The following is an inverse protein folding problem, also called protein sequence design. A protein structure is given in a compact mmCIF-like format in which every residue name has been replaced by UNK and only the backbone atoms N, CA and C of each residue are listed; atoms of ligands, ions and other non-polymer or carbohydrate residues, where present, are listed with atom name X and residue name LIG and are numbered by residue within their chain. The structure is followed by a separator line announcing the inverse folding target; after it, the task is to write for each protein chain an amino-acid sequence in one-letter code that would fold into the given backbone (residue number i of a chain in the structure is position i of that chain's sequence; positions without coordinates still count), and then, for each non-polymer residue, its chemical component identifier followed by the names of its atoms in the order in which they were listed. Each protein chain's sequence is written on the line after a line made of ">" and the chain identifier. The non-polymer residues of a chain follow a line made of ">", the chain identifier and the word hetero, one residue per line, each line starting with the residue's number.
data_IF_576182794549
#
_entry.id   IF_576182794549
#
_cell.length_a   1.000
_cell.length_b   1.000
_cell.length_c   1.000
_cell.angle_alpha   90.00
_cell.angle_beta   90.00
_cell.angle_gamma   90.00
#
_symmetry.space_group_name_H-M   'P 1'
#
loop_
_entity.id
_entity.type
_entity.pdbx_description
1 polymer ?
#
# COMPACT_ATOMS: atom_id res chain seq x y z
N UNK A 1 -6.72 0.53 12.91
CA UNK A 1 -6.04 0.77 11.54
C UNK A 1 -4.30 0.34 11.22
N UNK A 2 -3.76 0.61 12.25
CA UNK A 2 -1.85 0.79 11.90
C UNK A 2 -0.82 -0.58 11.55
N UNK A 3 -2.32 -1.81 11.89
CA UNK A 3 -2.02 -2.92 11.20
C UNK A 3 -2.82 -3.33 9.56
N UNK A 4 -2.78 -2.18 8.93
CA UNK A 4 -3.69 -2.25 7.71
C UNK A 4 -2.78 -1.76 6.63
N UNK A 5 -2.60 -2.49 5.52
CA UNK A 5 -2.03 -1.83 3.97
C UNK A 5 -2.96 -1.46 3.46
N UNK A 6 -3.19 -0.57 2.83
CA UNK A 6 -4.24 -0.27 1.99
C UNK A 6 -3.63 -0.18 0.47
N UNK A 7 -3.84 -0.70 -0.72
CA UNK A 7 -3.54 -0.52 -1.88
C UNK A 7 -4.53 0.09 -2.87
N UNK A 8 -4.19 0.75 -3.90
CA UNK A 8 -5.52 1.71 -4.52
C UNK A 8 -4.24 2.10 -5.95
N UNK A 9 -4.82 2.53 -7.19
CA UNK A 9 -4.20 3.16 -8.24
C UNK A 9 -4.29 4.79 -8.21
N UNK A 10 -5.93 4.86 -8.12
CA UNK A 10 -5.63 6.89 -7.55
C UNK A 10 -5.58 7.03 -6.30
N UNK A 11 -3.81 7.40 -6.38
CA UNK A 11 -3.83 8.11 -5.01
C UNK A 11 -4.72 9.07 -4.20
N UNK A 12 -5.87 9.65 -4.45
CA UNK A 12 -6.85 10.21 -4.15
C UNK A 12 -7.11 9.34 -2.97
N UNK A 13 -7.38 8.27 -3.12
CA UNK A 13 -7.65 6.99 -2.16
C UNK A 13 -6.97 6.86 -1.46
N UNK A 14 -5.57 6.46 -1.35
CA UNK A 14 -4.56 6.53 -0.86
C UNK A 14 -3.97 7.83 0.55
N UNK A 15 -4.33 9.09 -0.26
CA UNK A 15 -4.46 9.84 0.80
C UNK A 15 -5.32 9.75 2.24
N UNK A 16 -6.78 9.84 2.06
CA UNK A 16 -7.20 9.25 3.24
C UNK A 16 -7.08 8.35 3.95
N UNK A 17 -6.57 7.35 3.54
CA UNK A 17 -6.09 5.68 4.27
C UNK A 17 -4.74 6.07 4.90
N UNK A 18 -3.74 6.72 4.90
CA UNK A 18 -2.71 7.53 5.01
C UNK A 18 -3.29 8.48 6.34
N UNK A 19 -3.78 9.05 5.94
CA UNK A 19 -4.33 10.24 7.05
C UNK A 19 -5.43 9.45 8.46
N UNK A 20 -6.04 8.23 8.24
CA UNK A 20 -6.38 7.11 8.90
C UNK A 20 -5.27 6.37 9.45
N UNK A 21 -4.35 6.76 9.03
CA UNK A 21 -3.61 5.60 10.10
C UNK A 21 -2.76 4.45 9.36
N UNK A 22 -3.49 3.82 8.08
CA UNK A 22 -3.20 2.84 7.37
C UNK A 22 -1.69 3.42 6.35
N UNK A 23 -0.99 2.15 6.22
CA UNK A 23 -0.35 2.33 5.31
C UNK A 23 -0.42 2.16 4.12
N UNK A 24 0.05 2.82 3.27
CA UNK A 24 -1.01 3.14 1.68
C UNK A 24 0.10 3.23 0.17
N UNK A 25 -0.17 1.88 0.12
CA UNK A 25 0.14 2.24 -1.07
C UNK A 25 -0.53 2.26 -2.60
N UNK A 26 0.55 3.16 -3.28
CA UNK A 26 -0.29 4.54 -4.49
C UNK A 26 0.00 3.07 -5.74
N UNK A 27 -1.00 2.15 -6.60
CA UNK A 27 -0.30 1.00 -7.39
C UNK A 27 -0.38 1.83 -8.52
N UNK A 28 1.18 1.85 -9.07
CA UNK A 28 1.56 1.86 -10.55
C UNK A 28 1.73 1.21 -11.40
N UNK A 29 2.01 0.13 -11.14
CA UNK A 29 2.30 -1.45 -11.97
C UNK A 29 2.05 -2.32 -10.97
N UNK A 30 1.88 -3.92 -11.37
CA UNK A 30 2.13 -5.14 -10.62
C UNK A 30 3.76 -5.39 -10.20
N UNK A 31 4.49 -5.18 -10.67
CA UNK A 31 5.76 -5.27 -10.02
C UNK A 31 6.05 -4.74 -9.20
N UNK A 32 6.25 -3.49 -8.77
CA UNK A 32 5.91 -2.12 -8.05
C UNK A 32 5.11 -2.38 -6.56
N UNK A 33 4.05 -2.95 -6.92
CA UNK A 33 2.95 -3.27 -5.60
C UNK A 33 3.13 -4.38 -4.80
N UNK A 34 3.87 -5.60 -5.84
CA UNK A 34 4.37 -6.60 -5.38
C UNK A 34 5.73 -6.50 -4.21
N UNK A 35 6.77 -5.30 -4.67
CA UNK A 35 7.61 -5.47 -3.64
C UNK A 35 7.62 -4.50 -2.95
N UNK A 36 6.53 -3.31 -3.00
CA UNK A 36 6.64 -2.66 -1.97
C UNK A 36 5.54 -3.17 -0.80
N UNK A 37 4.10 -4.11 -1.27
CA UNK A 37 3.72 -5.00 -0.41
C UNK A 37 4.83 -6.65 0.86
N UNK A 38 5.48 -6.68 -0.21
CA UNK A 38 6.79 -7.85 0.17
C UNK A 38 7.51 -7.47 1.11
N UNK A 39 7.78 -5.74 1.01
CA UNK A 39 8.87 -5.29 1.95
C UNK A 39 8.17 -5.27 3.34
N UNK A 40 7.24 -4.75 3.35
CA UNK A 40 5.91 -4.23 4.41
C UNK A 40 5.51 -5.56 5.46
N UNK A 41 5.35 -6.65 4.77
CA UNK A 41 5.24 -7.97 5.01
C UNK A 41 6.00 -8.81 5.67
N UNK A 42 7.35 -9.01 5.20
CA UNK A 42 8.47 -9.54 5.31
C UNK A 42 7.95 -10.91 4.05
N UNK A 43 7.74 -10.94 2.57
CA UNK A 43 7.53 -11.72 2.15
C UNK A 43 8.32 -11.31 0.78
N UNK A 44 8.42 -12.25 0.15
CA UNK A 44 8.77 -12.60 -1.21
C UNK A 44 7.55 -13.11 -2.10
N UNK A 45 7.40 -12.28 -2.95
CA UNK A 45 6.30 -12.54 -3.82
C UNK A 45 7.04 -13.10 -5.60
#
# INVERSE_FOLDING_TARGET
>A
PDACIYLDDLGINCKPAALMGMTAIKVGGEDQALADLGTLLGMDF
#
